data_IF_733924497167
#
_entry.id   IF_733924497167
#
_cell.length_a   1.000
_cell.length_b   1.000
_cell.length_c   1.000
_cell.angle_alpha   90.00
_cell.angle_beta   90.00
_cell.angle_gamma   90.00
#
_symmetry.space_group_name_H-M   'P 1'
#
loop_
_entity.id
_entity.type
_entity.pdbx_description
1 polymer ?
#
# COMPACT_ATOMS: atom_id res chain seq x y z
N UNK A 1 -6.37 25.81 -2.01
CA UNK A 1 -6.99 25.49 -0.75
C UNK A 1 -5.85 25.38 0.58
N UNK A 2 -6.16 26.45 1.42
CA UNK A 2 -4.86 25.74 2.93
C UNK A 2 -5.53 24.98 3.99
N UNK A 3 -4.33 24.48 4.04
CA UNK A 3 -4.14 22.82 5.13
C UNK A 3 -4.20 23.59 6.28
N UNK A 4 -5.20 23.27 7.02
CA UNK A 4 -5.26 23.84 8.47
C UNK A 4 -4.55 23.08 9.16
N UNK A 5 -3.45 23.79 9.71
CA UNK A 5 -2.72 22.75 10.52
C UNK A 5 -3.23 21.93 11.49
N UNK A 6 -4.29 22.68 12.10
CA UNK A 6 -4.93 21.99 13.66
C UNK A 6 -6.03 20.79 13.25
N UNK A 7 -6.31 20.63 11.50
CA UNK A 7 -6.88 19.88 10.93
C UNK A 7 -6.05 18.29 10.65
N UNK A 8 -4.34 18.43 11.02
CA UNK A 8 -3.68 17.19 10.75
C UNK A 8 -3.81 16.40 11.97
N UNK A 9 -3.67 15.18 11.12
CA UNK A 9 -3.67 13.47 12.08
C UNK A 9 -2.95 14.10 13.24
N UNK A 10 -2.63 13.67 14.49
CA UNK A 10 -2.00 13.95 15.30
C UNK A 10 -1.23 12.72 15.24
N UNK A 11 -1.47 11.66 14.56
CA UNK A 11 -0.95 9.91 14.23
C UNK A 11 0.08 10.44 13.48
N UNK A 12 0.99 9.56 13.25
CA UNK A 12 1.83 9.60 11.70
C UNK A 12 0.64 9.20 10.63
N UNK A 13 0.77 9.65 9.57
CA UNK A 13 0.60 9.03 8.58
C UNK A 13 0.44 8.17 8.00
N UNK A 14 -0.35 7.18 7.81
CA UNK A 14 -0.23 5.57 7.15
C UNK A 14 -0.59 5.46 5.68
N UNK A 15 0.73 4.80 5.33
CA UNK A 15 1.18 4.66 4.23
C UNK A 15 0.69 3.05 3.47
N UNK A 16 0.04 2.68 2.62
CA UNK A 16 0.25 1.60 2.42
C UNK A 16 1.12 1.14 0.33
N UNK A 17 1.50 -0.20 1.05
CA UNK A 17 2.84 -0.24 0.20
C UNK A 17 2.63 -1.23 -0.94
N UNK A 18 1.99 -0.64 -1.83
CA UNK A 18 1.25 -1.97 -2.86
C UNK A 18 2.77 -1.75 -4.25
N UNK A 19 2.89 -3.28 -4.37
CA UNK A 19 3.47 -3.32 -6.01
C UNK A 19 3.92 -4.79 -5.54
N UNK A 20 4.32 -5.67 -6.11
CA UNK A 20 4.57 -6.81 -6.81
C UNK A 20 5.91 -7.45 -6.20
N UNK A 21 5.99 -6.56 -4.85
CA UNK A 21 7.10 -7.38 -4.34
C UNK A 21 7.06 -8.38 -3.46
N UNK A 22 6.00 -8.64 -3.18
CA UNK A 22 5.04 -10.00 -2.15
C UNK A 22 5.79 -10.80 -3.25
N UNK A 23 6.35 -11.06 -4.69
CA UNK A 23 6.42 -12.58 -5.72
C UNK A 23 7.91 -12.27 -5.87
N UNK A 24 8.35 -11.39 -5.10
CA UNK A 24 10.15 -11.32 -4.89
C UNK A 24 10.79 -12.36 -4.08
N UNK A 25 11.99 -13.09 -4.42
CA UNK A 25 12.57 -14.48 -4.05
C UNK A 25 12.92 -13.18 -2.14
N UNK A 26 13.37 -12.20 -2.00
CA UNK A 26 13.89 -11.36 -1.14
C UNK A 26 12.40 -10.64 -0.14
N UNK A 27 11.30 -10.90 -0.76
CA UNK A 27 9.75 -10.13 -0.63
C UNK A 27 10.14 -9.43 0.60
N UNK A 28 10.66 -10.21 1.98
CA UNK A 28 10.23 -9.99 3.21
C UNK A 28 11.79 -8.84 3.61
N UNK A 29 12.58 -9.30 3.04
CA UNK A 29 13.75 -8.07 3.17
C UNK A 29 13.84 -6.90 2.69
N UNK A 30 12.98 -7.07 1.53
CA UNK A 30 12.65 -6.19 0.31
C UNK A 30 11.36 -5.14 1.24
N UNK A 31 10.29 -5.69 1.30
CA UNK A 31 9.46 -4.63 2.56
C UNK A 31 9.79 -4.35 3.75
N UNK A 32 10.63 -4.87 4.43
CA UNK A 32 11.23 -4.48 5.57
C UNK A 32 11.99 -3.28 5.50
N UNK A 33 12.89 -2.95 3.69
CA UNK A 33 13.48 -1.92 3.87
C UNK A 33 13.08 -0.70 3.52
N UNK A 34 11.82 -0.81 2.78
CA UNK A 34 10.64 0.17 2.50
C UNK A 34 9.97 0.39 3.80
N UNK A 35 9.53 -0.29 4.82
CA UNK A 35 8.87 -0.18 6.17
C UNK A 35 9.78 1.05 6.95
N UNK A 36 11.03 0.53 6.97
CA UNK A 36 12.09 1.32 7.24
C UNK A 36 12.22 2.85 6.93
N UNK A 37 12.31 2.66 5.53
CA UNK A 37 12.32 4.61 4.76
C UNK A 37 11.11 4.78 5.55
N UNK A 38 10.02 4.38 5.24
CA UNK A 38 8.70 5.25 5.82
C UNK A 38 8.69 5.58 7.20
N UNK A 39 9.32 4.65 7.96
CA UNK A 39 9.47 5.06 9.54
C UNK A 39 10.69 6.08 10.02
N UNK A 40 11.66 6.12 9.06
CA UNK A 40 12.54 7.36 8.89
C UNK A 40 11.78 8.41 8.38
N UNK A 41 11.25 8.55 7.70
CA UNK A 41 10.44 9.59 7.26
C UNK A 41 9.20 10.31 8.06
N UNK A 42 8.54 9.57 8.84
CA UNK A 42 7.79 9.83 9.77
C UNK A 42 5.91 8.87 9.60
N UNK A 43 6.43 8.28 8.84
CA UNK A 43 5.41 7.65 7.94
C UNK A 43 5.09 6.22 8.92
N UNK A 44 3.90 6.01 9.05
CA UNK A 44 3.14 4.17 9.05
C UNK A 44 2.91 3.10 8.27
N UNK A 45 4.46 2.76 7.95
CA UNK A 45 4.04 1.80 6.65
C UNK A 45 2.82 0.90 7.25
N UNK A 46 2.42 0.10 6.14
CA UNK A 46 1.08 -0.75 6.26
C UNK A 46 1.26 -1.64 4.77
N UNK A 47 1.87 -3.10 5.06
CA UNK A 47 2.13 -4.23 4.56
C UNK A 47 1.52 -5.26 4.07
N UNK A 48 1.24 -5.42 2.51
CA UNK A 48 0.49 -6.39 2.62
C UNK A 48 1.11 -7.56 3.23
N UNK A 49 0.38 -8.61 3.60
CA UNK A 49 0.36 -9.83 4.06
C UNK A 49 -0.03 -10.73 3.67
N UNK A 50 0.05 -12.16 3.72
CA UNK A 50 -0.40 -13.40 4.14
C UNK A 50 -0.97 -13.83 4.78
N UNK A 51 -0.95 -13.26 6.18
CA UNK A 51 -1.99 -13.21 7.09
C UNK A 51 -3.37 -12.26 7.06
N UNK A 52 -4.20 -13.14 6.53
CA UNK A 52 -5.34 -13.27 6.11
C UNK A 52 -6.08 -13.14 7.24
N UNK A 53 -7.25 -11.76 7.07
CA UNK A 53 -8.17 -11.28 7.98
C UNK A 53 -9.47 -12.62 7.84
N UNK A 54 -10.36 -12.03 7.75
CA UNK A 54 -12.12 -12.75 7.46
C UNK A 54 -12.06 -13.96 7.48
N UNK A 55 -12.87 -14.60 6.92
CA UNK A 55 -13.46 -16.32 7.42
C UNK A 55 -12.66 -17.22 6.60
N UNK A 56 -12.39 -17.78 7.66
CA UNK A 56 -10.96 -19.36 7.85
C UNK A 56 -11.27 -20.07 6.51
N UNK A 57 -12.90 -20.38 6.35
CA UNK A 57 -13.17 -20.82 5.23
C UNK A 57 -13.87 -20.82 3.65
N UNK A 58 -13.41 -19.19 4.07
CA UNK A 58 -13.17 -18.18 2.54
C UNK A 58 -12.01 -18.77 1.80
N UNK A 59 -11.94 -18.55 0.69
CA UNK A 59 -11.08 -18.77 -0.36
C UNK A 59 -9.72 -18.02 -0.06
N UNK A 60 -8.67 -19.08 -0.12
CA UNK A 60 -7.07 -17.32 0.19
C UNK A 60 -7.53 -16.54 -0.67
N UNK A 61 -7.83 -16.23 -1.82
CA UNK A 61 -7.61 -15.33 -2.67
C UNK A 61 -8.56 -14.14 -1.68
N UNK A 62 -9.86 -14.68 -2.09
CA UNK A 62 -10.82 -13.69 -1.33
C UNK A 62 -10.04 -13.02 0.28
N UNK A 63 -9.45 -13.64 0.28
CA UNK A 63 -9.35 -13.58 2.46
C UNK A 63 -7.95 -12.29 1.75
N UNK A 64 -7.06 -12.35 0.93
CA UNK A 64 -6.09 -11.57 0.75
C UNK A 64 -6.58 -10.34 0.42
N UNK A 65 -7.59 -10.10 -0.70
CA UNK A 65 -8.18 -9.12 -1.10
C UNK A 65 -9.24 -8.78 0.32
N UNK A 66 -9.54 -9.06 0.67
CA UNK A 66 -10.39 -8.41 2.08
C UNK A 66 -9.44 -7.73 3.00
N UNK A 67 -8.56 -8.67 3.24
CA UNK A 67 -7.25 -7.81 4.07
C UNK A 67 -6.66 -6.28 3.80
N UNK A 68 -6.07 -6.67 2.48
CA UNK A 68 -5.60 -5.76 1.91
C UNK A 68 -6.56 -4.40 1.45
N UNK A 69 -7.49 -4.99 1.04
CA UNK A 69 -8.26 -3.93 0.77
C UNK A 69 -9.56 -3.21 2.08
N UNK A 70 -9.36 -3.62 3.43
CA UNK A 70 -9.45 -3.33 4.69
C UNK A 70 -8.04 -2.46 5.17
N UNK A 71 -6.75 -2.56 4.77
CA UNK A 71 -5.58 -1.91 4.71
C UNK A 71 -5.73 -0.62 4.26
N UNK A 72 -6.26 -1.03 3.05
CA UNK A 72 -6.41 0.22 1.81
C UNK A 72 -7.34 1.54 3.01
N UNK A 73 -8.34 0.71 3.27
CA UNK A 73 -9.33 1.66 3.95
C UNK A 73 -8.95 2.95 4.48
N UNK A 74 -8.04 2.18 5.36
CA UNK A 74 -7.41 2.49 7.03
C UNK A 74 -6.14 3.60 6.05
N UNK A 75 -5.63 3.63 5.42
CA UNK A 75 -4.38 3.95 4.56
C UNK A 75 -4.58 5.50 4.23
N UNK A 76 -3.74 6.73 4.64
CA UNK A 76 -3.99 7.64 4.15
C UNK A 76 -3.36 8.20 2.95
N UNK A 77 -2.76 7.59 2.76
CA UNK A 77 -1.72 7.30 0.99
C UNK A 77 -0.98 5.57 0.68
N UNK A 78 -0.92 6.18 -0.61
CA UNK A 78 -0.35 4.89 -1.04
C UNK A 78 0.89 5.10 -1.77
N UNK A 79 1.92 4.49 -1.56
CA UNK A 79 3.38 4.39 -2.02
C UNK A 79 3.31 3.07 -3.14
N UNK A 80 3.16 3.34 -4.45
CA UNK A 80 3.16 2.22 -5.41
C UNK A 80 3.90 2.12 -6.35
N UNK A 81 4.89 0.62 -6.51
CA UNK A 81 5.36 0.37 -7.73
C UNK A 81 4.52 0.13 -9.21
N UNK A 82 4.43 1.04 -9.83
CA UNK A 82 4.53 0.88 -10.93
C UNK A 82 4.57 0.82 -12.19
N UNK A 83 6.08 -0.08 -11.97
CA UNK A 83 7.06 -0.26 -12.98
C UNK A 83 6.24 -1.78 -13.51
N UNK A 84 7.22 -1.95 -14.77
CA UNK A 84 7.03 -2.96 -15.65
C UNK A 84 6.98 -4.40 -15.11
N UNK A 85 5.75 -5.09 -14.79
CA UNK A 85 5.95 -6.55 -14.32
C UNK A 85 5.47 -7.62 -14.92
N UNK A 86 6.44 -8.69 -15.05
CA UNK A 86 6.16 -10.12 -16.32
C UNK A 86 5.40 -9.41 -17.42
N UNK A 87 6.18 -7.98 -18.23
CA UNK A 87 5.53 -7.76 -19.52
C UNK A 87 5.62 -6.17 -19.74
N UNK A 88 5.03 -5.47 -20.42
CA UNK A 88 5.17 -4.32 -20.23
C UNK A 88 4.42 -2.84 -20.01
N UNK A 89 2.90 -4.10 -18.78
CA UNK A 89 2.40 -2.70 -17.84
C UNK A 89 2.64 -3.27 -16.78
N UNK A 90 2.44 -2.29 -15.36
CA UNK A 90 2.59 -2.34 -14.12
C UNK A 90 1.76 -3.99 -13.46
N UNK A 91 2.03 -4.23 -12.75
CA UNK A 91 1.47 -5.70 -11.50
C UNK A 91 -0.24 -5.27 -11.45
N UNK A 92 -1.25 -6.01 -12.18
CA UNK A 92 -2.60 -5.58 -12.13
C UNK A 92 -3.40 -5.70 -10.57
N UNK A 93 -2.83 -6.27 -9.48
CA UNK A 93 -3.52 -5.79 -8.09
C UNK A 93 -2.78 -4.77 -7.76
N UNK A 94 -1.64 -4.43 -8.47
CA UNK A 94 -1.04 -2.83 -7.92
C UNK A 94 -1.73 -1.81 -8.50
N UNK A 95 -1.87 -1.87 -9.56
CA UNK A 95 -3.31 -1.44 -10.53
C UNK A 95 -4.72 -0.79 -10.01
N UNK A 96 -4.87 -2.08 -9.41
CA UNK A 96 -6.36 -2.31 -8.82
C UNK A 96 -6.16 -1.13 -7.54
N UNK A 97 -5.22 -1.13 -6.75
CA UNK A 97 -4.96 -0.84 -5.29
C UNK A 97 -5.18 0.42 -5.52
N UNK A 98 -4.31 0.89 -6.53
CA UNK A 98 -4.05 2.62 -6.56
C UNK A 98 -5.63 2.93 -6.74
N UNK A 99 -6.10 2.56 -7.95
CA UNK A 99 -7.32 2.73 -7.94
C UNK A 99 -8.14 2.80 -7.56
N UNK A 100 -7.97 1.72 -6.05
CA UNK A 100 -9.23 1.76 -4.72
C UNK A 100 -8.81 2.44 -4.13
N UNK A 101 -7.45 3.30 -3.80
CA UNK A 101 -7.00 3.82 -3.07
C UNK A 101 -7.52 5.41 -3.38
N UNK A 102 -7.48 5.88 -4.61
CA UNK A 102 -7.80 6.91 -5.05
C UNK A 102 -9.58 7.01 -5.17
N UNK A 103 -10.27 6.38 -5.19
CA UNK A 103 -11.91 6.07 -4.86
C UNK A 103 -12.18 6.42 -3.43
N UNK A 104 -11.08 5.88 -2.82
CA UNK A 104 -11.42 6.71 -1.17
C UNK A 104 -11.10 8.08 -1.03
N UNK A 105 -10.24 8.30 -1.84
CA UNK A 105 -9.72 9.82 -1.53
C UNK A 105 -8.22 10.18 -0.89
N UNK A 106 -7.75 8.80 -1.07
CA UNK A 106 -6.14 8.27 -0.59
C UNK A 106 -5.32 9.37 -1.96
N UNK A 107 -4.13 10.07 -0.95
CA UNK A 107 -3.07 10.02 -1.87
C UNK A 107 -2.18 9.10 -2.50
N UNK A 108 -2.00 8.85 -3.99
CA UNK A 108 -1.37 7.95 -4.36
C UNK A 108 0.38 8.69 -4.90
N UNK A 109 1.20 8.28 -4.67
CA UNK A 109 2.79 8.63 -4.70
C UNK A 109 3.67 7.45 -5.66
N UNK A 110 3.81 7.76 -6.95
CA UNK A 110 4.79 6.51 -7.18
C UNK A 110 5.86 6.80 -6.59
N UNK A 111 6.47 5.71 -6.48
CA UNK A 111 8.09 5.27 -5.92
C UNK A 111 9.12 6.30 -6.55
N UNK A 112 10.26 7.14 -6.18
CA UNK A 112 10.93 8.00 -6.84
C UNK A 112 10.25 9.10 -7.82
N UNK A 113 9.06 8.90 -7.45
CA UNK A 113 8.35 10.04 -7.87
C UNK A 113 8.24 11.16 -7.65
N UNK A 114 8.04 12.53 -8.49
CA UNK A 114 7.99 13.89 -8.35
C UNK A 114 6.47 13.78 -8.61
N UNK A 115 6.01 14.11 -7.64
CA UNK A 115 4.63 14.07 -7.67
C UNK A 115 3.74 15.20 -8.48
#
# INVERSE_FOLDING_TARGET
MTTNIQNLPTRRPRVYLAGPSVFRPNAKAHLASLAALCERHGLTPLLPTDDCAGAADAPLARRIYESNTQMLRSADGVLADLQEWRGHEPDSGTAFEVGFAAALGAMALPPGGTA
#
